data_IF_303954924059
#
_entry.id   IF_303954924059
#
_cell.length_a   1.000
_cell.length_b   1.000
_cell.length_c   1.000
_cell.angle_alpha   90.00
_cell.angle_beta   90.00
_cell.angle_gamma   90.00
#
_symmetry.space_group_name_H-M   'P 1'
#
loop_
_entity.id
_entity.type
_entity.pdbx_description
1 polymer ?
#
# COMPACT_ATOMS: atom_id res chain seq x y z
N UNK A 1 8.46 22.17 -2.87
CA UNK A 1 7.33 22.04 -3.71
C UNK A 1 6.68 23.52 -3.84
N UNK A 2 6.69 24.07 -5.18
CA UNK A 2 5.90 25.30 -5.79
C UNK A 2 4.63 25.32 -6.23
N UNK A 3 3.60 25.76 -5.30
CA UNK A 3 2.32 26.19 -6.15
C UNK A 3 2.16 27.29 -6.44
N UNK A 4 1.51 27.55 -8.11
CA UNK A 4 1.24 28.28 -8.62
C UNK A 4 -0.09 28.68 -8.89
N UNK A 5 -0.82 29.29 -9.17
CA UNK A 5 -2.10 29.80 -9.27
C UNK A 5 -2.10 30.64 -10.64
N UNK A 6 -2.34 29.66 -11.12
CA UNK A 6 -2.80 29.84 -12.84
C UNK A 6 -3.90 30.24 -13.13
N UNK A 7 -3.85 31.59 -13.42
CA UNK A 7 -5.51 32.59 -13.92
C UNK A 7 -5.64 32.91 -15.79
N UNK A 8 -6.51 31.49 -15.87
CA UNK A 8 -6.72 31.72 -17.11
C UNK A 8 -7.52 32.83 -17.59
N UNK A 9 -7.03 33.98 -18.25
CA UNK A 9 -8.24 34.73 -18.85
C UNK A 9 -9.11 34.62 -20.39
N UNK A 10 -10.01 34.05 -20.61
CA UNK A 10 -10.89 34.23 -21.58
C UNK A 10 -11.16 35.47 -22.17
N UNK A 11 -10.53 36.49 -23.22
CA UNK A 11 -11.27 37.36 -23.45
C UNK A 11 -12.01 37.25 -24.64
N UNK A 12 -13.31 37.37 -24.11
CA UNK A 12 -14.39 37.60 -25.01
C UNK A 12 -15.51 36.49 -24.59
N UNK A 13 -16.81 37.04 -23.44
CA UNK A 13 -17.98 36.54 -23.09
C UNK A 13 -17.83 35.43 -21.73
N UNK A 14 -18.12 36.23 -20.82
CA UNK A 14 -19.03 35.75 -19.05
C UNK A 14 -17.55 35.39 -18.68
N UNK A 15 -16.68 36.01 -17.77
CA UNK A 15 -15.99 35.50 -17.15
C UNK A 15 -16.33 34.92 -15.62
N UNK A 16 -16.43 33.88 -15.72
CA UNK A 16 -16.10 32.50 -14.72
C UNK A 16 -14.59 32.45 -14.53
N UNK A 17 -13.88 32.98 -13.79
CA UNK A 17 -12.81 32.97 -13.50
C UNK A 17 -12.15 31.12 -13.01
N UNK A 18 -11.78 30.35 -13.81
CA UNK A 18 -10.87 29.09 -13.89
C UNK A 18 -10.33 29.26 -13.17
N UNK A 19 -9.79 29.28 -11.68
CA UNK A 19 -8.64 29.05 -11.33
C UNK A 19 -7.77 27.67 -11.31
N UNK A 20 -6.62 27.66 -12.14
CA UNK A 20 -6.48 26.49 -12.06
C UNK A 20 -4.95 26.74 -10.81
N UNK A 21 -4.89 25.94 -10.09
CA UNK A 21 -3.61 25.31 -9.07
C UNK A 21 -2.87 24.49 -10.14
N UNK A 22 -1.69 25.08 -10.35
CA UNK A 22 -0.44 24.42 -11.14
C UNK A 22 0.32 23.48 -9.22
N UNK A 23 0.65 22.64 -9.29
CA UNK A 23 1.22 22.24 -8.14
C UNK A 23 3.07 21.57 -9.01
N UNK A 24 4.40 21.73 -8.50
CA UNK A 24 5.89 21.39 -9.40
C UNK A 24 6.11 21.00 -8.46
N UNK A 25 6.63 19.68 -8.33
CA UNK A 25 7.11 18.38 -7.54
C UNK A 25 8.70 18.32 -8.17
N UNK A 26 9.83 18.56 -7.28
CA UNK A 26 10.83 18.33 -8.24
C UNK A 26 11.48 16.53 -8.20
N UNK A 27 10.38 15.88 -7.33
CA UNK A 27 10.70 14.86 -7.46
C UNK A 27 8.99 13.90 -6.76
N UNK A 28 9.30 12.56 -8.17
CA UNK A 28 7.89 11.36 -8.27
C UNK A 28 7.71 11.41 -7.10
N UNK A 29 8.28 10.72 -5.74
CA UNK A 29 7.69 10.12 -4.90
C UNK A 29 7.27 11.72 -3.70
N UNK A 30 7.35 12.73 -4.05
CA UNK A 30 6.39 13.77 -3.46
C UNK A 30 4.85 14.11 -4.07
N UNK A 31 5.10 13.66 -5.57
CA UNK A 31 3.88 13.94 -5.88
C UNK A 31 3.11 12.81 -5.73
N UNK A 32 3.86 11.25 -5.70
CA UNK A 32 2.58 10.33 -5.15
C UNK A 32 2.27 10.43 -3.93
N UNK A 33 3.18 11.18 -2.74
CA UNK A 33 2.83 11.43 -1.47
C UNK A 33 1.84 12.43 -1.31
N UNK A 34 1.74 13.18 -2.39
CA UNK A 34 0.78 14.25 -2.33
C UNK A 34 -0.55 13.92 -3.03
N UNK A 35 -0.40 13.15 -4.12
CA UNK A 35 -1.71 12.27 -4.35
C UNK A 35 -2.10 11.17 -3.37
N UNK A 36 -1.59 10.63 -2.67
CA UNK A 36 -1.90 9.71 -1.76
C UNK A 36 -2.45 10.34 -0.64
N UNK A 37 -2.68 11.74 -0.41
CA UNK A 37 -3.47 12.03 0.28
C UNK A 37 -5.01 12.10 0.07
N UNK A 38 -5.13 12.44 -1.41
CA UNK A 38 -6.51 12.29 -2.23
C UNK A 38 -6.88 11.03 -1.79
N UNK A 39 -6.51 10.22 -2.20
CA UNK A 39 -6.46 9.02 -2.18
C UNK A 39 -7.29 8.37 -0.99
N UNK A 40 -6.03 8.56 0.05
CA UNK A 40 -6.61 8.66 1.63
C UNK A 40 -8.22 8.88 1.80
N UNK A 41 -8.18 10.09 1.56
CA UNK A 41 -9.62 10.54 1.81
C UNK A 41 -10.60 10.12 1.10
N UNK A 42 -10.44 9.91 -0.31
CA UNK A 42 -11.72 9.26 -1.15
C UNK A 42 -11.82 7.65 -0.38
N UNK A 43 -10.81 7.16 -0.10
CA UNK A 43 -10.70 5.56 0.51
C UNK A 43 -11.34 5.65 2.10
N UNK A 44 -10.91 6.25 2.45
CA UNK A 44 -12.07 6.24 4.09
C UNK A 44 -13.39 6.04 3.63
N UNK A 45 -14.07 6.71 2.85
CA UNK A 45 -15.57 7.44 2.87
C UNK A 45 -16.03 6.03 2.04
N UNK A 46 -16.73 5.20 3.29
CA UNK A 46 -17.23 4.30 2.74
C UNK A 46 -18.56 4.22 1.67
N UNK A 47 -19.10 5.55 1.74
CA UNK A 47 -20.12 5.62 1.04
C UNK A 47 -19.81 6.24 -0.51
N UNK A 48 -18.68 6.25 -0.57
CA UNK A 48 -18.02 6.39 -1.89
C UNK A 48 -17.34 5.32 -2.67
N UNK A 49 -18.26 4.16 -2.51
CA UNK A 49 -17.13 3.05 -3.12
C UNK A 49 -17.26 2.96 -4.70
N UNK A 50 -18.23 3.98 -5.45
CA UNK A 50 -18.48 3.54 -6.42
C UNK A 50 -17.23 4.33 -7.05
N UNK A 51 -17.33 6.16 -6.82
CA UNK A 51 -15.95 6.85 -6.65
C UNK A 51 -14.50 6.11 -6.20
N UNK A 52 -14.56 5.47 -5.71
CA UNK A 52 -13.26 4.85 -4.86
C UNK A 52 -12.50 3.70 -5.86
N UNK A 53 -13.96 3.10 -6.50
CA UNK A 53 -13.23 1.98 -7.88
C UNK A 53 -13.14 2.75 -8.82
N UNK A 54 -13.72 3.72 -9.73
CA UNK A 54 -13.53 4.56 -10.62
C UNK A 54 -11.86 5.25 -10.70
N UNK A 55 -11.46 5.53 -9.56
CA UNK A 55 -10.45 6.58 -9.37
C UNK A 55 -9.45 5.21 -9.30
N UNK A 56 -9.42 3.69 -8.45
CA UNK A 56 -8.30 2.76 -8.59
C UNK A 56 -8.19 2.67 -10.08
N UNK A 57 -9.39 2.13 -10.75
CA UNK A 57 -9.31 1.47 -11.60
C UNK A 57 -8.77 2.70 -12.91
N UNK A 58 -8.42 3.53 -12.74
CA UNK A 58 -7.36 4.91 -13.51
C UNK A 58 -6.62 4.47 -13.52
N UNK A 59 -5.54 4.18 -12.34
CA UNK A 59 -4.05 4.08 -11.62
C UNK A 59 -3.59 2.86 -11.59
N UNK A 60 -2.47 2.43 -11.92
CA UNK A 60 -2.05 0.98 -12.19
C UNK A 60 -1.22 1.45 -10.83
N UNK A 61 -1.48 0.03 -9.47
CA UNK A 61 -1.31 0.22 -8.44
C UNK A 61 0.05 -0.04 -8.13
N UNK A 62 0.72 -0.77 -9.17
CA UNK A 62 2.22 -1.84 -9.55
C UNK A 62 3.01 -0.39 -10.01
N UNK A 63 2.59 0.61 -10.92
CA UNK A 63 3.75 1.64 -11.44
C UNK A 63 3.28 2.52 -10.28
N UNK A 64 2.53 3.02 -9.37
CA UNK A 64 2.31 4.14 -8.88
C UNK A 64 2.52 3.54 -6.92
N UNK A 65 3.09 2.89 -6.74
CA UNK A 65 3.11 1.97 -5.55
C UNK A 65 3.10 2.91 -3.87
N UNK A 66 3.80 3.83 -4.29
CA UNK A 66 3.77 5.03 -3.10
C UNK A 66 2.57 5.45 -3.03
N UNK A 67 1.70 6.08 -4.19
CA UNK A 67 0.63 6.36 -3.90
C UNK A 67 -0.14 5.41 -2.82
N UNK A 68 -0.34 4.26 -3.12
CA UNK A 68 -1.00 3.19 -2.38
C UNK A 68 -0.64 3.11 -1.21
N UNK A 69 0.45 2.84 -1.28
CA UNK A 69 1.48 2.24 0.17
C UNK A 69 1.22 3.70 1.21
N UNK A 70 0.99 5.25 0.52
CA UNK A 70 1.26 6.39 1.54
C UNK A 70 -0.46 6.30 1.78
N UNK A 71 -0.90 5.87 1.07
CA UNK A 71 -2.46 6.44 1.33
C UNK A 71 -3.18 5.20 2.53
N UNK A 72 -2.59 3.82 2.49
CA UNK A 72 -2.63 3.02 3.50
C UNK A 72 -2.02 3.69 5.01
N UNK A 73 -0.68 3.94 4.48
CA UNK A 73 0.26 4.51 6.23
C UNK A 73 -0.89 5.54 6.53
N UNK A 74 -1.43 6.73 6.11
CA UNK A 74 -2.16 7.59 6.32
C UNK A 74 -3.36 7.40 7.15
N UNK A 75 -3.90 6.60 6.44
CA UNK A 75 -5.25 5.92 6.91
C UNK A 75 -5.41 4.38 6.97
N UNK A 76 -6.31 4.52 8.46
CA UNK A 76 -6.58 2.45 8.69
C UNK A 76 -7.77 2.16 7.49
N UNK A 77 -8.81 3.06 7.46
CA UNK A 77 -9.88 2.57 7.00
C UNK A 77 -9.99 2.56 5.51
N UNK A 78 -8.62 3.63 4.85
CA UNK A 78 -8.16 4.00 3.82
C UNK A 78 -7.90 2.50 3.16
N UNK A 79 -6.96 1.91 4.21
CA UNK A 79 -6.16 1.03 4.03
C UNK A 79 -7.30 -0.39 3.55
N UNK A 80 -8.08 -0.67 4.59
CA UNK A 80 -8.86 -2.08 4.58
C UNK A 80 -9.69 -1.78 3.01
N UNK A 81 -9.95 -0.58 2.79
CA UNK A 81 -10.73 -0.57 1.38
C UNK A 81 -9.77 -1.03 0.54
N UNK A 82 -8.84 -0.42 0.47
CA UNK A 82 -7.92 -0.29 -0.35
C UNK A 82 -7.08 -1.59 -0.64
N UNK A 83 -6.66 -2.26 0.29
CA UNK A 83 -6.25 -3.85 0.52
C UNK A 83 -7.51 -4.54 -0.05
N UNK A 84 -8.76 -4.30 0.37
CA UNK A 84 -10.06 -5.15 -0.12
C UNK A 84 -9.89 -5.02 -1.89
N UNK A 85 -9.66 -4.10 -2.49
CA UNK A 85 -9.80 -3.64 -4.20
C UNK A 85 -8.20 -4.50 -4.29
N UNK A 86 -7.46 -4.68 -4.08
CA UNK A 86 -6.03 -5.53 -4.20
C UNK A 86 -6.36 -6.69 -4.21
N UNK A 87 -6.50 -7.21 -3.06
CA UNK A 87 -6.62 -8.63 -3.00
C UNK A 87 -7.61 -9.65 -3.82
N UNK A 88 -9.12 -8.38 -4.55
CA UNK A 88 -9.98 -8.65 -5.44
C UNK A 88 -9.19 -9.19 -6.51
N UNK A 89 -8.40 -8.11 -7.07
CA UNK A 89 -7.58 -8.25 -8.23
C UNK A 89 -6.21 -9.70 -8.60
N UNK A 90 -6.23 -10.08 -6.97
CA UNK A 90 -5.19 -11.33 -7.27
C UNK A 90 -3.81 -11.15 -8.05
N UNK A 91 -3.53 -12.53 -8.69
CA UNK A 91 -1.86 -11.82 -9.07
C UNK A 91 -1.15 -11.37 -7.80
N UNK A 92 0.16 -10.29 -8.58
CA UNK A 92 0.79 -9.36 -7.88
C UNK A 92 0.33 -8.64 -7.24
N UNK A 93 -1.09 -8.34 -7.44
CA UNK A 93 -1.30 -7.38 -6.18
C UNK A 93 -1.66 -7.94 -4.73
N UNK A 94 -2.13 -9.20 -4.77
CA UNK A 94 -1.60 -9.69 -3.77
C UNK A 94 -0.29 -9.39 -2.53
N UNK A 95 0.44 -9.78 -3.51
CA UNK A 95 2.05 -9.47 -2.92
C UNK A 95 1.90 -8.28 -3.01
N UNK A 96 1.37 -7.47 -3.45
CA UNK A 96 1.23 -5.40 -3.12
C UNK A 96 0.61 -5.21 -2.07
N UNK A 97 -0.79 -6.01 -1.91
CA UNK A 97 -1.13 -5.44 -0.92
C UNK A 97 -0.87 -5.89 0.32
N UNK A 98 0.06 -6.97 0.54
CA UNK A 98 0.57 -7.08 1.91
C UNK A 98 1.62 -5.87 2.39
N UNK A 99 2.30 -5.34 1.11
CA UNK A 99 3.15 -3.74 1.62
C UNK A 99 2.42 -2.85 1.85
N UNK A 100 1.06 -2.81 1.01
CA UNK A 100 -0.11 -2.04 1.92
C UNK A 100 -0.54 -1.86 3.22
N UNK A 101 -0.33 -3.29 3.70
CA UNK A 101 -0.78 -3.92 5.01
C UNK A 101 0.54 -3.07 6.16
N UNK A 102 1.96 -3.19 5.30
CA UNK A 102 3.04 -3.11 6.18
C UNK A 102 3.27 -1.43 6.76
N UNK A 103 2.67 -0.66 5.82
CA UNK A 103 2.74 0.44 6.07
C UNK A 103 1.59 1.09 7.25
N UNK A 104 0.75 0.03 7.93
CA UNK A 104 -0.40 0.50 9.42
C UNK A 104 1.30 0.48 10.20
N UNK A 105 1.10 1.86 10.88
CA UNK A 105 2.03 2.00 12.01
C UNK A 105 1.19 2.04 13.71
N UNK A 106 1.21 0.63 14.06
CA UNK A 106 0.06 0.33 15.08
C UNK A 106 -0.93 -0.85 14.79
N UNK A 107 -0.89 -1.83 15.45
CA UNK A 107 -1.61 -2.72 15.57
C UNK A 107 -3.05 -2.57 16.17
N UNK A 108 -4.03 -1.82 15.38
CA UNK A 108 -5.46 -1.82 15.49
C UNK A 108 -5.73 -2.94 15.12
N UNK A 109 -6.81 -3.15 15.63
CA UNK A 109 -8.22 -4.40 15.87
C UNK A 109 -8.00 -5.23 13.89
N UNK A 110 -8.72 -3.98 13.40
CA UNK A 110 -8.66 -4.22 11.97
C UNK A 110 -7.18 -4.60 11.12
N UNK A 111 -6.19 -4.10 11.12
CA UNK A 111 -4.90 -4.19 11.07
C UNK A 111 -4.46 -5.95 11.70
N UNK A 112 -4.57 -5.55 12.31
CA UNK A 112 -4.68 -6.82 13.24
C UNK A 112 -5.09 -8.16 12.62
N UNK A 113 -6.88 -7.78 12.19
CA UNK A 113 -7.54 -8.87 11.21
C UNK A 113 -7.13 -9.31 10.45
N UNK A 114 -5.94 -7.99 9.51
CA UNK A 114 -5.80 -8.21 8.04
C UNK A 114 -4.36 -9.05 8.26
N UNK A 115 -3.31 -9.21 9.46
CA UNK A 115 -2.30 -9.12 9.07
C UNK A 115 -2.48 -10.99 10.11
N UNK A 116 -3.83 -11.42 10.61
CA UNK A 116 -4.26 -12.79 11.00
C UNK A 116 -4.89 -13.08 9.95
N UNK A 117 -5.48 -12.77 9.09
CA UNK A 117 -5.70 -13.61 7.39
C UNK A 117 -4.79 -14.13 6.39
N UNK A 118 -3.84 -12.79 7.01
CA UNK A 118 -2.26 -13.41 6.03
C UNK A 118 -2.04 -14.58 6.28
N UNK A 119 -1.82 -14.33 7.69
CA UNK A 119 -0.77 -15.17 8.54
C UNK A 119 -1.61 -16.72 8.59
N UNK A 120 -2.81 -16.96 8.17
CA UNK A 120 -4.16 -18.22 8.54
C UNK A 120 -3.19 -19.24 7.46
N UNK A 121 -3.01 -18.47 5.99
CA UNK A 121 -2.30 -19.68 4.90
C UNK A 121 -0.83 -19.12 5.27
N UNK A 122 -0.17 -20.54 4.42
CA UNK A 122 1.30 -20.81 4.54
C UNK A 122 1.70 -19.26 3.72
N UNK A 123 2.67 -18.78 4.27
CA UNK A 123 3.39 -17.15 3.83
C UNK A 123 4.65 -17.86 3.20
N UNK A 124 5.16 -17.45 1.86
CA UNK A 124 5.89 -18.03 1.30
C UNK A 124 7.06 -16.51 0.62
N UNK A 125 7.87 -17.08 1.40
CA UNK A 125 9.34 -16.04 1.09
C UNK A 125 10.24 -16.93 0.08
N UNK A 126 10.58 -16.27 -1.16
CA UNK A 126 10.73 -16.57 -2.28
C UNK A 126 12.21 -15.88 -2.30
N UNK A 127 13.32 -16.20 -2.61
CA UNK A 127 14.64 -15.49 -3.13
C UNK A 127 14.52 -14.62 -4.18
N UNK A 128 14.01 -15.13 -5.34
CA UNK A 128 13.23 -14.01 -6.46
C UNK A 128 12.47 -12.88 -6.18
N UNK A 129 12.61 -12.91 -4.65
CA UNK A 129 11.15 -11.87 -4.32
C UNK A 129 12.32 -10.59 -3.97
N UNK A 130 11.22 -9.27 -4.21
CA UNK A 130 12.50 -7.87 -3.80
C UNK A 130 13.08 -8.30 -1.91
N UNK A 131 14.13 -7.16 -1.92
CA UNK A 131 14.81 -6.99 -0.42
C UNK A 131 13.51 -6.30 0.10
N UNK A 132 12.37 -5.83 -0.43
CA UNK A 132 11.48 -4.66 0.00
C UNK A 132 9.99 -5.41 0.66
N UNK A 133 10.02 -6.24 0.25
CA UNK A 133 8.54 -7.37 0.16
C UNK A 133 9.40 -8.50 1.19
N UNK A 134 10.08 -8.84 1.22
CA UNK A 134 11.01 -10.22 1.67
C UNK A 134 10.67 -9.45 3.38
N UNK A 135 11.26 -8.04 3.47
CA UNK A 135 11.45 -7.06 4.77
C UNK A 135 9.84 -7.11 5.20
N UNK A 136 9.02 -6.47 4.67
CA UNK A 136 7.81 -6.00 5.05
C UNK A 136 6.45 -7.56 5.25
N UNK A 137 6.97 -8.46 4.61
CA UNK A 137 6.56 -9.96 4.85
C UNK A 137 7.39 -10.40 6.61
N UNK A 138 8.72 -10.11 6.84
CA UNK A 138 8.78 -10.59 8.34
C UNK A 138 8.45 -9.60 8.96
N UNK A 139 7.93 -8.34 8.62
CA UNK A 139 7.62 -6.89 9.55
C UNK A 139 5.86 -7.64 9.69
N UNK A 140 5.04 -8.28 8.88
CA UNK A 140 3.80 -8.73 8.92
C UNK A 140 3.67 -9.75 10.20
N UNK A 141 4.41 -11.34 10.15
CA UNK A 141 4.61 -11.94 10.90
C UNK A 141 5.26 -11.83 12.81
N UNK A 142 5.90 -10.66 12.41
CA UNK A 142 6.80 -9.71 13.94
C UNK A 142 5.02 -9.25 14.25
N UNK A 143 4.69 -8.69 13.85
CA UNK A 143 3.22 -8.13 14.22
C UNK A 143 2.09 -8.82 14.42
N UNK A 144 2.12 -10.19 13.72
CA UNK A 144 0.99 -11.58 14.15
C UNK A 144 1.93 -11.81 15.10
N UNK A 145 2.93 -12.46 15.47
CA UNK A 145 3.29 -13.09 16.94
C UNK A 145 3.27 -11.98 17.67
N UNK A 146 3.29 -10.91 17.96
CA UNK A 146 2.84 -9.98 19.31
C UNK A 146 1.76 -10.01 19.46
N UNK A 147 0.33 -9.66 18.52
CA UNK A 147 -0.92 -10.34 18.96
C UNK A 147 -1.29 -11.45 19.26
N UNK A 148 -0.71 -12.82 18.67
CA UNK A 148 -0.96 -13.80 19.21
C UNK A 148 -0.31 -14.31 20.55
N UNK A 149 0.64 -13.69 21.32
CA UNK A 149 0.57 -14.59 22.71
C UNK A 149 -0.28 -15.03 23.53
N UNK A 150 -1.59 -15.53 23.15
CA UNK A 150 -1.95 -16.09 23.77
C UNK A 150 -2.11 -17.77 22.89
N UNK A 151 -2.45 -18.76 24.18
CA UNK A 151 -1.70 -19.80 23.90
C UNK A 151 -2.35 -20.88 23.09
N UNK A 152 -3.42 -20.61 21.77
CA UNK A 152 -4.13 -21.48 20.92
C UNK A 152 -4.16 -21.13 19.92
N UNK A 153 -3.68 -20.27 19.37
CA UNK A 153 -3.81 -20.62 17.72
C UNK A 153 -2.48 -21.19 16.92
N UNK A 154 -1.75 -21.70 16.23
CA UNK A 154 -0.80 -22.16 15.21
C UNK A 154 -0.70 -20.86 14.36
N UNK A 155 0.64 -20.75 14.90
CA UNK A 155 1.66 -20.13 14.19
C UNK A 155 2.08 -20.03 12.85
N UNK A 156 1.68 -19.13 12.14
CA UNK A 156 2.05 -18.95 10.47
C UNK A 156 3.82 -20.45 10.06
N UNK A 157 3.31 -21.24 9.34
CA UNK A 157 4.47 -22.09 9.26
C UNK A 157 4.98 -20.82 7.73
N UNK A 158 5.75 -20.47 8.27
CA UNK A 158 6.94 -19.23 7.12
C UNK A 158 7.77 -20.74 6.32
N UNK A 159 7.16 -20.86 5.00
CA UNK A 159 8.25 -21.91 4.17
C UNK A 159 9.21 -21.20 3.50
N UNK A 160 10.21 -20.95 3.55
CA UNK A 160 11.07 -20.72 2.89
C UNK A 160 11.67 -21.69 1.95
N UNK A 161 11.46 -21.19 0.43
CA UNK A 161 12.11 -21.40 -0.63
C UNK A 161 13.74 -21.66 -1.00
N UNK A 162 13.87 -22.49 -0.68
CA UNK A 162 15.47 -22.10 -0.72
C UNK A 162 16.16 -21.55 0.38
N UNK A 163 16.21 -22.29 1.80
CA UNK A 163 17.25 -21.72 2.56
C UNK A 163 18.97 -22.28 2.46
N UNK A 164 19.45 -21.10 2.28
CA UNK A 164 20.66 -20.75 1.72
C UNK A 164 21.48 -21.52 0.98
N UNK A 165 21.73 -20.94 -0.13
CA UNK A 165 22.99 -21.08 -0.93
C UNK A 165 24.26 -20.74 0.35
N UNK A 166 24.72 -21.31 0.67
CA UNK A 166 25.81 -21.17 1.88
C UNK A 166 27.16 -21.66 0.65
N UNK A 167 27.43 -20.32 -0.05
CA UNK A 167 28.43 -20.40 -0.37
C UNK A 167 29.56 -21.17 0.13
N UNK A 168 29.68 -22.62 -0.11
CA UNK A 168 30.55 -23.76 0.31
C UNK A 168 31.64 -23.17 -0.64
N UNK A 169 32.91 -21.47 -0.44
CA UNK A 169 34.20 -21.69 -0.87
C UNK A 169 34.94 -22.66 -0.21
N UNK A 170 35.21 -23.63 -0.95
CA UNK A 170 35.96 -24.37 -0.04
C UNK A 170 37.69 -23.48 -0.56
N UNK A 171 38.23 -23.67 0.55
CA UNK A 171 39.74 -23.97 0.52
C UNK A 171 40.50 -24.63 -0.22
N UNK A 172 41.07 -24.44 -2.09
CA UNK A 172 42.40 -24.70 -2.12
C UNK A 172 42.90 -23.71 -2.78
#
# INVERSE_FOLDING_TARGET
MIEEQVVNYTIGKSTRTNQRTEVKFYHAIFLEWYAAQELSRIAEHSKQRDLLRRTLDKINPLNHQYVFRFACGLNEKAAVNIVKYLEKKGGDYEKFAQLCIAEQKGGTKKVNSMVSKLCSKPVTIDDDDSVLYQRSVVQLLETASKYHQTPTHRLPIAKLRNPFKLNNQKAE
#
